data_IF_600653705243
#
_entry.id   IF_600653705243
#
_cell.length_a   1.000
_cell.length_b   1.000
_cell.length_c   1.000
_cell.angle_alpha   90.00
_cell.angle_beta   90.00
_cell.angle_gamma   90.00
#
_symmetry.space_group_name_H-M   'P 1'
#
loop_
_entity.id
_entity.type
_entity.pdbx_description
1 polymer ?
#
# COMPACT_ATOMS: atom_id res chain seq x y z
N UNK A 1 -7.73 -6.74 15.28
CA UNK A 1 -8.20 -5.37 14.73
C UNK A 1 -9.27 -4.90 15.80
N UNK A 2 -9.73 -4.01 16.03
CA UNK A 2 -10.86 -3.20 16.59
C UNK A 2 -11.33 -2.71 15.49
N UNK A 3 -12.17 -2.17 15.42
CA UNK A 3 -12.71 -1.23 14.47
C UNK A 3 -13.85 -0.29 15.02
N UNK A 4 -13.77 0.59 15.37
CA UNK A 4 -15.10 1.91 15.43
C UNK A 4 -14.87 3.06 14.68
N UNK A 5 -16.13 3.91 14.20
CA UNK A 5 -16.00 5.20 13.20
C UNK A 5 -15.18 4.88 11.81
N UNK A 6 -15.22 5.97 10.91
CA UNK A 6 -14.48 6.06 10.12
C UNK A 6 -13.01 6.09 10.28
N UNK A 7 -12.03 4.99 9.83
CA UNK A 7 -10.85 4.68 9.69
C UNK A 7 -10.02 5.18 8.76
N UNK A 8 -8.92 5.71 9.49
CA UNK A 8 -7.55 5.68 8.49
C UNK A 8 -7.26 5.16 7.61
N UNK A 9 -7.46 4.85 6.35
CA UNK A 9 -6.94 3.89 5.55
C UNK A 9 -6.36 4.40 4.18
N UNK A 10 -5.05 4.05 3.74
CA UNK A 10 -4.41 4.26 2.91
C UNK A 10 -4.57 3.07 1.74
N UNK A 11 -4.05 3.10 0.63
CA UNK A 11 -3.50 2.18 -0.33
C UNK A 11 -2.68 2.63 -1.15
N UNK A 12 -1.52 1.77 -1.35
CA UNK A 12 -0.72 2.15 -2.29
C UNK A 12 -0.16 0.86 -2.82
N UNK A 13 0.89 0.88 -4.18
CA UNK A 13 1.37 -0.34 -4.44
C UNK A 13 3.01 -0.17 -3.87
N UNK A 14 3.74 -1.01 -3.89
CA UNK A 14 5.13 -1.13 -3.49
C UNK A 14 5.47 -1.94 -4.85
N UNK A 15 7.04 -1.88 -5.27
CA UNK A 15 7.74 -2.38 -6.32
C UNK A 15 6.95 -2.72 -7.60
N UNK A 16 5.65 -1.46 -8.51
CA UNK A 16 5.38 -1.77 -9.23
C UNK A 16 6.45 -2.29 -10.59
N UNK A 17 5.85 -2.90 -11.67
CA UNK A 17 6.55 -3.62 -12.46
C UNK A 17 7.12 -4.67 -12.41
N UNK A 18 7.59 -5.32 -11.19
CA UNK A 18 8.24 -6.39 -11.05
C UNK A 18 7.66 -7.44 -10.75
N UNK A 19 9.19 -9.02 -10.25
CA UNK A 19 7.68 -10.16 -9.36
C UNK A 19 7.63 -9.83 -7.69
N UNK A 20 7.98 -8.94 -7.48
CA UNK A 20 7.54 -8.51 -6.14
C UNK A 20 6.69 -7.40 -5.65
N UNK A 21 6.02 -7.17 -6.89
CA UNK A 21 5.01 -6.32 -7.12
C UNK A 21 3.89 -6.46 -5.70
N UNK A 22 3.57 -5.72 -4.63
CA UNK A 22 2.72 -5.78 -3.83
C UNK A 22 1.62 -4.38 -3.96
N UNK A 23 0.33 -5.01 -3.41
CA UNK A 23 -0.55 -3.55 -2.79
C UNK A 23 -0.80 -3.90 -1.31
N UNK A 24 -0.10 -2.71 -1.04
CA UNK A 24 -0.33 -2.22 0.81
C UNK A 24 -1.21 -1.71 0.96
N UNK A 25 -2.27 -2.13 1.94
CA UNK A 25 -3.50 -1.70 2.42
C UNK A 25 -3.41 -1.23 3.68
N UNK A 26 -3.76 -0.27 4.05
CA UNK A 26 -3.14 0.57 5.29
C UNK A 26 -4.29 1.08 6.60
N UNK A 27 -4.99 0.05 7.36
CA UNK A 27 -6.10 0.53 8.19
C UNK A 27 -5.79 0.48 9.63
N UNK A 28 -5.46 1.99 9.83
CA UNK A 28 -5.12 2.54 11.11
C UNK A 28 -3.33 2.05 11.18
N UNK A 29 -2.91 1.17 12.35
CA UNK A 29 -1.84 0.30 12.65
C UNK A 29 -1.73 -0.90 11.89
N UNK A 30 -2.69 -1.37 11.11
CA UNK A 30 -2.40 -2.63 10.81
C UNK A 30 -1.94 -2.37 9.09
N UNK A 31 -0.78 -2.98 8.64
CA UNK A 31 -0.61 -3.35 6.96
C UNK A 31 -0.44 -4.56 6.52
N UNK A 32 -1.39 -4.64 5.81
CA UNK A 32 -1.72 -5.74 4.92
C UNK A 32 -0.75 -5.47 3.35
N UNK A 33 -0.10 -6.60 3.01
CA UNK A 33 0.76 -6.40 1.52
C UNK A 33 -0.16 -7.75 0.93
N UNK A 34 -0.78 -7.73 -0.37
CA UNK A 34 -1.43 -8.43 -1.34
C UNK A 34 -0.56 -8.81 -2.44
N UNK A 35 -0.01 -9.46 -2.52
CA UNK A 35 0.73 -10.29 -4.15
C UNK A 35 0.20 -10.33 -4.90
N UNK A 36 -1.41 -10.75 -5.09
CA UNK A 36 -1.59 -11.16 -6.12
C UNK A 36 -3.27 -10.53 -6.37
N UNK A 37 -3.68 -10.68 -7.54
CA UNK A 37 -4.94 -9.92 -7.87
C UNK A 37 -6.34 -10.57 -7.19
N UNK A 38 -5.90 -11.87 -7.67
CA UNK A 38 -6.87 -12.80 -6.88
C UNK A 38 -6.85 -13.06 -5.34
N UNK A 39 -6.11 -12.48 -4.57
CA UNK A 39 -6.37 -12.05 -3.40
C UNK A 39 -6.71 -10.78 -2.35
N UNK A 40 -5.85 -10.01 -3.52
CA UNK A 40 -7.07 -8.81 -3.38
C UNK A 40 -8.72 -8.96 -3.46
N UNK A 41 -9.21 -9.58 -5.18
CA UNK A 41 -10.34 -10.24 -5.13
C UNK A 41 -11.03 -10.73 -4.16
N UNK A 42 -10.38 -12.16 -3.51
CA UNK A 42 -10.69 -12.73 -2.33
C UNK A 42 -11.30 -11.99 -0.59
N UNK A 43 -10.11 -11.05 -0.55
CA UNK A 43 -10.45 -10.00 0.26
C UNK A 43 -11.74 -9.36 0.11
N UNK A 44 -11.74 -8.76 -1.29
CA UNK A 44 -13.32 -7.56 -1.29
C UNK A 44 -14.18 -8.38 -1.34
N UNK A 45 -14.41 -9.40 -1.90
CA UNK A 45 -15.79 -10.44 -2.14
C UNK A 45 -16.51 -10.50 -0.79
N UNK A 46 -15.18 -11.03 0.32
CA UNK A 46 -15.55 -11.56 1.76
C UNK A 46 -15.88 -10.21 2.57
N UNK A 47 -15.56 -8.75 2.11
CA UNK A 47 -15.91 -7.58 2.60
C UNK A 47 -17.58 -7.37 2.43
N UNK A 48 -17.95 -7.54 1.18
CA UNK A 48 -19.02 -7.36 0.20
C UNK A 48 -20.21 -9.02 0.80
N UNK A 49 -19.72 -9.98 1.02
CA UNK A 49 -20.79 -11.27 1.29
C UNK A 49 -21.10 -10.70 2.55
N UNK A 50 -20.42 -9.99 3.69
CA UNK A 50 -20.60 -9.78 4.83
C UNK A 50 -21.33 -8.48 4.99
N UNK A 51 -21.85 -7.97 4.12
CA UNK A 51 -22.72 -6.64 4.05
C UNK A 51 -24.07 -6.82 4.94
N UNK A 52 -24.94 -7.97 4.47
CA UNK A 52 -26.14 -8.20 5.04
C UNK A 52 -26.09 -8.36 6.71
N UNK A 53 -24.90 -9.19 7.49
CA UNK A 53 -24.53 -8.86 8.73
C UNK A 53 -24.18 -8.12 9.46
N UNK A 54 -23.28 -6.99 8.38
CA UNK A 54 -23.34 -5.43 9.31
C UNK A 54 -24.18 -4.85 8.86
N UNK A 55 -25.46 -4.73 8.62
CA UNK A 55 -26.73 -3.81 8.73
C UNK A 55 -27.42 -4.27 10.33
N UNK A 56 -27.02 -5.39 10.83
CA UNK A 56 -27.09 -5.27 12.09
C UNK A 56 -26.00 -4.68 13.23
N UNK A 57 -25.45 -4.01 12.92
CA UNK A 57 -24.18 -2.90 13.52
C UNK A 57 -24.93 -1.79 14.05
N UNK A 58 -24.68 -1.16 15.02
CA UNK A 58 -25.06 0.10 14.69
C UNK A 58 -24.53 0.71 13.67
N UNK A 59 -25.22 2.44 13.32
CA UNK A 59 -24.49 3.35 12.89
C UNK A 59 -23.44 4.26 13.20
N UNK A 60 -23.16 4.33 14.97
CA UNK A 60 -22.53 4.63 15.33
C UNK A 60 -21.75 3.80 16.59
N UNK A 61 -20.94 3.24 16.75
CA UNK A 61 -20.76 3.05 18.14
C UNK A 61 -19.62 4.04 18.99
N UNK A 62 -19.77 3.76 20.10
CA UNK A 62 -18.76 4.31 20.99
C UNK A 62 -17.30 4.29 20.85
N UNK A 63 -16.42 4.98 20.74
CA UNK A 63 -15.01 5.07 20.46
C UNK A 63 -13.84 4.42 21.54
N UNK A 64 -14.72 5.03 22.81
CA UNK A 64 -14.39 4.54 24.32
C UNK A 64 -14.48 2.84 24.15
N UNK A 65 -14.87 2.10 23.73
CA UNK A 65 -15.11 0.30 23.41
C UNK A 65 -13.94 -0.71 22.95
N UNK A 66 -12.86 0.45 22.53
CA UNK A 66 -11.90 0.10 21.85
C UNK A 66 -10.55 0.58 22.25
N UNK A 67 -10.67 1.85 23.49
CA UNK A 67 -9.52 2.26 23.94
C UNK A 67 -8.73 1.49 24.50
N UNK A 68 -7.34 1.21 23.80
CA UNK A 68 -6.01 0.61 24.26
C UNK A 68 -5.59 0.49 25.43
N UNK A 69 -5.10 -0.44 26.12
CA UNK A 69 -5.00 -0.55 27.81
C UNK A 69 -3.48 0.29 28.19
N UNK A 70 -4.01 1.03 29.25
CA UNK A 70 -2.93 2.54 29.48
C UNK A 70 -2.14 1.77 29.83
N UNK A 71 -0.50 2.13 29.08
CA UNK A 71 0.42 1.50 29.16
C UNK A 71 0.54 0.55 28.27
N UNK A 72 0.09 -0.05 27.22
CA UNK A 72 0.28 -0.79 26.39
C UNK A 72 -0.45 -0.51 25.07
N UNK A 73 0.78 -0.21 24.06
CA UNK A 73 0.92 0.57 22.84
C UNK A 73 0.07 -0.68 22.47
N UNK A 74 -1.01 -0.52 21.65
CA UNK A 74 -1.16 -1.93 20.73
C UNK A 74 -0.08 -1.86 19.41
N UNK A 75 -0.27 -3.28 19.11
CA UNK A 75 0.72 -3.43 18.38
C UNK A 75 0.61 -3.20 16.94
N UNK A 76 1.28 -2.62 15.99
CA UNK A 76 1.13 -2.49 14.55
C UNK A 76 0.99 -4.26 13.97
N UNK A 77 0.36 -4.83 13.17
CA UNK A 77 -0.03 -5.54 12.97
C UNK A 77 0.68 -5.65 11.23
N UNK A 78 1.64 -6.38 10.92
CA UNK A 78 2.01 -6.54 9.16
C UNK A 78 1.61 -8.13 8.37
N UNK A 79 1.20 -8.00 7.69
CA UNK A 79 0.38 -9.61 7.01
C UNK A 79 0.63 -9.29 5.55
N UNK A 80 1.67 -10.23 5.18
CA UNK A 80 1.86 -10.75 4.19
C UNK A 80 0.64 -11.78 3.04
N UNK A 81 -0.62 -11.62 2.63
CA UNK A 81 -1.51 -12.33 1.84
C UNK A 81 -1.31 -12.76 0.58
N UNK A 82 -1.38 -13.99 1.12
CA UNK A 82 -1.18 -14.75 -0.29
C UNK A 82 -1.86 -15.82 -0.77
N UNK A 83 -2.34 -16.27 -1.50
CA UNK A 83 -3.66 -16.94 -2.68
C UNK A 83 -4.82 -16.56 -1.63
N UNK A 84 -6.12 -17.67 -1.32
CA UNK A 84 -7.49 -17.46 -0.98
C UNK A 84 -7.09 -17.76 0.57
N UNK A 85 -7.04 -17.09 1.44
CA UNK A 85 -6.79 -17.35 2.97
C UNK A 85 -8.31 -17.89 3.77
N UNK A 86 -8.34 -18.78 4.42
CA UNK A 86 -9.54 -19.11 5.23
C UNK A 86 -10.56 -17.81 5.56
N UNK A 87 -11.73 -17.77 5.62
CA UNK A 87 -12.09 -17.07 6.13
C UNK A 87 -13.67 -17.47 6.67
N UNK A 88 -13.99 -16.57 7.73
CA UNK A 88 -15.49 -16.64 8.35
C UNK A 88 -15.63 -15.13 8.56
N UNK A 89 -17.10 -15.13 8.79
CA UNK A 89 -17.68 -14.01 9.11
C UNK A 89 -18.84 -14.51 10.42
N UNK A 90 -18.76 -13.39 11.31
CA UNK A 90 -19.79 -14.01 12.53
C UNK A 90 -20.16 -12.71 13.35
N UNK A 91 -21.33 -12.22 13.85
CA UNK A 91 -21.60 -11.67 14.63
C UNK A 91 -21.83 -12.10 16.10
N UNK A 92 -21.28 -11.23 17.07
CA UNK A 92 -20.95 -11.41 18.50
C UNK A 92 -21.46 -10.47 19.00
N UNK A 93 -22.23 -10.98 20.46
CA UNK A 93 -23.06 -9.79 21.15
C UNK A 93 -24.66 -9.76 20.72
N UNK A 94 -25.14 -10.69 20.18
CA UNK A 94 -26.57 -10.49 20.02
C UNK A 94 -27.02 -10.54 21.50
N UNK A 95 -28.53 -9.89 21.08
CA UNK A 95 -29.50 -10.23 22.77
C UNK A 95 -28.77 -8.85 23.24
N UNK A 96 -29.33 -9.14 24.36
CA UNK A 96 -28.79 -7.78 25.60
C UNK A 96 -28.03 -6.87 25.84
N UNK A 97 -26.90 -7.48 24.97
CA UNK A 97 -25.62 -6.69 24.85
C UNK A 97 -25.23 -5.89 23.64
N UNK A 98 -26.73 -5.30 22.74
CA UNK A 98 -26.74 -4.61 21.67
C UNK A 98 -25.24 -3.54 21.53
N UNK A 99 -25.26 -3.00 22.87
CA UNK A 99 -24.24 -1.78 22.74
C UNK A 99 -22.80 -2.63 22.89
N UNK A 100 -22.76 -4.00 22.68
CA UNK A 100 -21.40 -4.66 22.60
C UNK A 100 -21.24 -5.47 21.47
N UNK A 101 -22.20 -5.56 20.32
CA UNK A 101 -22.56 -6.57 19.46
C UNK A 101 -21.15 -5.86 18.50
N UNK A 102 -20.35 -6.91 17.73
CA UNK A 102 -19.62 -7.01 16.77
C UNK A 102 -19.78 -7.62 15.54
N UNK A 103 -18.96 -7.51 14.69
CA UNK A 103 -18.92 -8.27 13.54
C UNK A 103 -17.77 -8.57 13.40
N UNK A 104 -17.27 -9.76 13.69
CA UNK A 104 -15.91 -10.40 13.20
C UNK A 104 -16.01 -11.30 12.04
N UNK A 105 -14.83 -10.37 11.17
CA UNK A 105 -13.97 -10.80 9.72
C UNK A 105 -13.19 -11.48 10.22
N UNK A 106 -12.73 -12.53 9.96
CA UNK A 106 -11.28 -13.80 10.14
C UNK A 106 -10.84 -13.58 8.83
N UNK A 107 -10.08 -13.29 7.85
CA UNK A 107 -9.48 -13.50 6.71
C UNK A 107 -7.68 -14.13 7.34
N UNK A 108 -7.42 -15.41 7.22
CA UNK A 108 -6.72 -15.89 7.63
C UNK A 108 -6.35 -16.04 9.15
N UNK A 109 -5.18 -15.03 9.16
CA UNK A 109 -4.66 -14.82 10.56
C UNK A 109 -4.94 -13.38 11.22
N UNK A 110 -5.43 -12.80 10.22
CA UNK A 110 -6.41 -11.17 10.86
C UNK A 110 -7.69 -11.23 10.96
N UNK A 111 -8.00 -11.01 11.96
CA UNK A 111 -9.36 -11.04 12.40
C UNK A 111 -9.69 -8.89 12.65
N UNK A 112 -10.46 -8.79 12.17
CA UNK A 112 -11.44 -7.45 12.37
C UNK A 112 -12.69 -7.86 13.22
N UNK A 113 -12.48 -7.16 14.39
CA UNK A 113 -13.77 -6.78 15.06
C UNK A 113 -14.25 -5.66 14.54
N UNK A 114 -15.33 -5.38 13.96
CA UNK A 114 -15.87 -4.49 13.20
C UNK A 114 -17.21 -3.66 14.10
N UNK A 115 -17.26 -2.42 14.42
CA UNK A 115 -18.14 -2.11 15.64
C UNK A 115 -19.27 -1.31 14.80
N UNK A 116 -19.46 -0.53 13.90
CA UNK A 116 -20.52 0.28 13.11
C UNK A 116 -19.85 0.15 11.91
N UNK A 117 -20.97 0.91 10.95
CA UNK A 117 -21.29 1.17 9.36
C UNK A 117 -20.06 1.89 9.19
N UNK A 118 -19.53 3.09 10.01
CA UNK A 118 -18.53 3.86 9.41
C UNK A 118 -17.29 3.13 9.40
N UNK A 119 -16.68 1.66 10.34
CA UNK A 119 -15.70 0.88 10.00
C UNK A 119 -15.86 -0.06 9.06
N UNK A 120 -16.95 -0.31 8.68
CA UNK A 120 -17.58 -1.42 7.65
C UNK A 120 -17.09 -0.43 6.18
N UNK A 121 -17.80 0.28 6.31
CA UNK A 121 -17.56 0.78 4.78
C UNK A 121 -16.16 1.80 4.48
N UNK A 122 -15.61 1.65 5.33
CA UNK A 122 -14.02 2.52 4.98
C UNK A 122 -13.07 0.99 4.67
N UNK A 123 -13.12 -0.13 5.71
CA UNK A 123 -12.57 -1.04 5.26
C UNK A 123 -13.47 -1.49 3.97
N UNK A 124 -14.37 -1.76 3.76
CA UNK A 124 -14.82 -2.19 2.21
C UNK A 124 -14.22 -1.19 1.21
N UNK A 125 -14.15 0.12 1.14
CA UNK A 125 -14.02 0.83 0.32
C UNK A 125 -12.42 0.88 -0.34
N UNK A 126 -11.45 0.73 1.11
CA UNK A 126 -9.74 0.30 1.32
C UNK A 126 -9.61 -0.88 0.45
N UNK A 127 -10.82 -1.75 0.41
CA UNK A 127 -10.56 -3.18 -0.20
C UNK A 127 -10.75 -3.15 -1.55
N UNK A 128 -11.97 -2.32 -1.95
CA UNK A 128 -12.04 -2.05 -3.25
C UNK A 128 -11.26 -1.22 -3.90
N UNK A 129 -10.87 0.07 -3.23
CA UNK A 129 -9.56 0.77 -4.11
C UNK A 129 -8.03 -0.63 -4.32
N UNK A 130 -8.06 -1.33 -3.26
CA UNK A 130 -7.10 -2.24 -3.26
C UNK A 130 -6.86 -3.50 -4.36
N UNK A 131 -8.15 -3.86 -4.66
CA UNK A 131 -8.78 -4.56 -5.85
C UNK A 131 -8.87 -3.82 -6.67
N UNK A 132 -8.93 -2.92 -7.37
CA UNK A 132 -9.00 -1.63 -8.69
C UNK A 132 -7.04 -1.90 -8.70
N UNK A 133 -6.37 -1.42 -7.63
CA UNK A 133 -5.18 -1.09 -7.54
C UNK A 133 -4.78 -2.42 -8.71
N UNK A 134 -5.04 -3.76 -7.91
CA UNK A 134 -4.33 -5.08 -7.93
C UNK A 134 -4.27 -5.48 -9.38
N UNK A 135 -5.36 -5.09 -10.20
CA UNK A 135 -5.48 -5.39 -11.60
C UNK A 135 -4.82 -4.62 -12.71
N UNK A 136 -3.98 -3.78 -11.89
CA UNK A 136 -3.51 -2.67 -12.93
C UNK A 136 -1.69 -2.80 -12.88
N UNK A 137 -1.50 -3.76 -11.47
CA UNK A 137 -0.12 -3.93 -10.67
C UNK A 137 0.13 -5.54 -11.11
N UNK A 138 -0.82 -6.40 -11.17
CA UNK A 138 -0.49 -7.92 -11.59
C UNK A 138 -0.44 -8.85 -12.80
N UNK A 139 0.12 -7.46 -13.80
CA UNK A 139 -0.31 -7.48 -15.09
C UNK A 139 1.22 -8.49 -15.81
N UNK A 140 0.52 -9.47 -16.57
CA UNK A 140 2.36 -10.36 -16.37
C UNK A 140 3.23 -9.92 -16.95
N UNK A 141 4.82 -9.82 -16.61
CA UNK A 141 6.08 -9.46 -17.02
C UNK A 141 5.89 -9.38 -18.45
N UNK A 142 5.66 -8.66 -19.23
CA UNK A 142 5.96 -8.12 -20.97
C UNK A 142 4.73 -7.81 -21.73
N UNK A 143 3.60 -8.31 -20.35
CA UNK A 143 2.11 -7.68 -21.55
C UNK A 143 1.97 -5.80 -21.31
N UNK A 144 2.72 -5.36 -19.74
CA UNK A 144 3.09 -3.99 -19.64
C UNK A 144 3.14 -3.34 -20.66
N UNK A 145 4.13 -3.46 -21.37
CA UNK A 145 4.81 -2.87 -23.07
C UNK A 145 4.07 -2.54 -24.23
N UNK A 146 2.67 -4.04 -24.24
CA UNK A 146 2.32 -4.22 -25.19
C UNK A 146 0.74 -3.15 -24.98
N UNK A 147 0.51 -2.94 -24.13
CA UNK A 147 -0.48 -2.05 -23.18
C UNK A 147 -0.03 -0.59 -23.38
N UNK A 148 1.06 0.01 -23.00
CA UNK A 148 1.58 1.31 -22.82
C UNK A 148 1.94 1.40 -24.31
N UNK A 149 2.07 0.78 -25.20
CA UNK A 149 2.58 0.32 -26.81
C UNK A 149 1.36 0.80 -27.38
N UNK A 150 0.24 0.40 -26.95
CA UNK A 150 -1.20 0.13 -27.53
C UNK A 150 -2.15 1.19 -27.07
N UNK A 151 -1.78 2.09 -26.05
CA UNK A 151 -2.63 3.04 -25.44
C UNK A 151 -1.44 4.66 -26.53
N UNK A 152 -0.20 4.32 -26.39
CA UNK A 152 0.51 5.49 -27.11
C UNK A 152 -0.05 5.57 -28.77
N UNK A 153 0.12 3.97 -29.00
CA UNK A 153 -0.12 4.34 -30.46
C UNK A 153 -1.68 4.70 -30.93
N UNK A 154 -2.73 4.26 -29.70
CA UNK A 154 -3.88 4.31 -29.89
C UNK A 154 -4.40 6.40 -29.53
N UNK A 155 -3.28 6.60 -28.67
CA UNK A 155 -3.48 7.94 -28.35
C UNK A 155 -3.39 9.08 -29.68
N UNK A 156 -1.82 8.12 -30.34
CA UNK A 156 -1.32 9.13 -31.83
C UNK A 156 -2.46 9.18 -33.00
N UNK A 157 -3.23 8.04 -32.21
CA UNK A 157 -4.25 7.63 -33.89
C UNK A 157 -5.37 8.54 -33.51
N UNK A 158 -6.04 8.88 -32.58
CA UNK A 158 -7.12 9.28 -31.85
C UNK A 158 -6.74 10.73 -31.48
N UNK A 159 -5.53 11.13 -31.33
CA UNK A 159 -4.93 12.31 -31.03
C UNK A 159 -3.47 12.83 -31.50
N UNK A 160 -3.78 12.85 -32.94
CA UNK A 160 -2.66 13.08 -33.62
C UNK A 160 -1.79 13.98 -32.97
N UNK A 161 -0.63 14.52 -31.91
CA UNK A 161 0.22 15.33 -31.66
C UNK A 161 0.53 16.75 -33.39
N UNK A 162 -0.60 17.93 -33.51
CA UNK A 162 -0.06 18.74 -34.41
C UNK A 162 1.55 18.55 -34.06
N UNK A 163 2.36 17.71 -34.62
CA UNK A 163 3.86 18.01 -35.11
C UNK A 163 4.16 19.57 -35.33
N UNK A 164 4.34 20.34 -34.37
CA UNK A 164 5.20 21.66 -34.51
C UNK A 164 6.36 20.99 -35.16
N UNK A 165 6.66 20.89 -36.14
CA UNK A 165 7.84 21.14 -37.80
C UNK A 165 8.54 22.13 -37.23
N UNK A 166 9.72 21.59 -36.15
CA UNK A 166 10.86 22.94 -35.68
C UNK A 166 12.10 22.57 -37.16
N UNK A 167 11.69 23.10 -38.57
CA UNK A 167 12.85 23.75 -38.99
C UNK A 167 13.98 24.20 -37.94
N UNK A 168 15.24 23.28 -37.88
CA UNK A 168 17.14 23.65 -38.31
C UNK A 168 17.70 22.54 -38.24
N UNK A 169 17.93 22.49 -39.41
CA UNK A 169 19.58 21.66 -39.86
C UNK A 169 20.30 22.74 -39.54
N UNK A 170 21.60 22.43 -39.07
CA UNK A 170 22.87 23.27 -39.09
C UNK A 170 23.74 21.66 -38.45
N UNK A 171 24.17 21.38 -39.15
CA UNK A 171 25.89 20.39 -39.31
C UNK A 171 27.01 21.58 -39.06
N UNK A 172 27.93 20.86 -37.97
CA UNK A 172 28.61 21.46 -37.42
C UNK A 172 29.82 20.66 -36.52
N UNK A 173 30.83 19.60 -37.82
CA UNK A 173 32.14 19.25 -37.17
C UNK A 173 32.61 18.51 -35.48
N UNK A 174 33.39 17.10 -36.12
CA UNK A 174 33.64 16.67 -35.25
C UNK A 174 35.08 17.63 -35.07
N UNK A 175 35.36 17.18 -33.99
CA UNK A 175 37.48 17.39 -33.92
C UNK A 175 37.91 16.43 -32.42
N UNK A 176 38.72 15.36 -32.88
CA UNK A 176 39.11 14.97 -31.43
C UNK A 176 40.73 15.48 -31.07
N UNK A 177 40.47 15.58 -29.98
CA UNK A 177 41.98 16.07 -29.48
C UNK A 177 42.28 14.80 -28.20
N UNK A 178 43.75 14.08 -27.83
CA UNK A 178 43.93 13.33 -27.24
C UNK A 178 45.01 13.54 -26.03
N UNK A 179 45.37 12.78 -25.41
CA UNK A 179 46.39 12.65 -24.14
C UNK A 179 46.60 13.42 -22.48
N UNK A 180 46.62 12.54 -22.03
CA UNK A 180 46.76 13.01 -20.25
C UNK A 180 48.24 13.16 -19.92
N UNK A 181 48.69 13.14 -18.64
CA UNK A 181 48.32 13.00 -17.59
C UNK A 181 49.20 13.44 -16.45
N UNK A 182 49.48 13.72 -15.06
CA UNK A 182 48.75 13.79 -13.79
C UNK A 182 49.56 14.63 -13.20
N UNK A 183 49.51 15.05 -11.81
CA UNK A 183 50.54 15.39 -10.37
C UNK A 183 49.14 15.52 -9.60
N UNK A 184 49.52 14.94 -8.49
CA UNK A 184 50.54 14.40 -7.63
C UNK A 184 50.94 15.67 -6.96
N UNK A 185 50.24 15.60 -5.50
CA UNK A 185 50.86 16.79 -4.79
C UNK A 185 51.02 15.71 -3.76
N UNK A 186 51.68 14.70 -3.29
CA UNK A 186 52.45 14.12 -1.63
C UNK A 186 52.73 16.08 -1.08
N UNK A 187 52.59 16.28 0.06
CA UNK A 187 52.30 15.10 1.44
C UNK A 187 52.19 16.50 2.51
N UNK A 188 52.08 15.99 3.89
CA UNK A 188 52.43 16.86 5.25
C UNK A 188 51.90 16.24 6.06
N UNK A 189 52.38 15.68 6.92
CA UNK A 189 51.76 14.87 8.65
C UNK A 189 51.78 15.85 9.66
N UNK A 190 51.05 15.69 10.41
CA UNK A 190 51.02 16.62 11.38
C UNK A 190 50.17 14.94 12.98
N UNK A 191 51.07 15.31 13.86
CA UNK A 191 50.88 14.24 14.62
C UNK A 191 50.15 14.54 15.92
N UNK A 192 49.02 13.14 16.33
CA UNK A 192 48.76 12.55 17.63
C UNK A 192 49.17 13.27 18.51
N UNK A 193 48.84 12.85 20.09
CA UNK A 193 47.52 12.92 20.94
C UNK A 193 48.20 13.77 22.13
N UNK A 194 47.53 12.95 23.35
CA UNK A 194 46.21 12.88 23.82
C UNK A 194 46.31 14.05 25.32
N UNK A 195 44.73 14.33 25.84
CA UNK A 195 44.61 14.26 27.46
C UNK A 195 43.38 13.75 27.92
N UNK A 196 43.25 12.88 28.95
CA UNK A 196 42.79 12.28 29.68
C UNK A 196 42.47 13.15 30.80
N UNK A 197 40.78 13.13 31.29
CA UNK A 197 40.02 13.90 32.05
C UNK A 197 38.82 13.29 32.75
N UNK A 198 39.28 12.27 33.83
CA UNK A 198 38.83 11.82 34.87
C UNK A 198 37.70 12.35 35.78
N UNK A 199 36.43 12.16 35.99
CA UNK A 199 35.72 11.85 37.11
C UNK A 199 35.42 13.51 37.82
N UNK A 200 34.00 13.57 38.52
CA UNK A 200 33.22 13.31 39.61
C UNK A 200 31.86 13.27 39.47
#
# INVERSE_FOLDING_TARGET
MRLVGVQDTDVTVQHPGTDEAAVAVRIGRTLLYLHQQTTAEHFLNVWLESHEAARALPVNADRRTIRGLRGMPEPGVVVNAIGRPASSVTIVGEGEQVHRSYLRIQLGRVAFEVRDHGAFHSCTNAFRDAYNLARYVFVPPGSERVLRGAVDVASDAFFPALVKRDLRATPSRLRPAAAAPPQRSESGPYRRPPTSGTAR
#
